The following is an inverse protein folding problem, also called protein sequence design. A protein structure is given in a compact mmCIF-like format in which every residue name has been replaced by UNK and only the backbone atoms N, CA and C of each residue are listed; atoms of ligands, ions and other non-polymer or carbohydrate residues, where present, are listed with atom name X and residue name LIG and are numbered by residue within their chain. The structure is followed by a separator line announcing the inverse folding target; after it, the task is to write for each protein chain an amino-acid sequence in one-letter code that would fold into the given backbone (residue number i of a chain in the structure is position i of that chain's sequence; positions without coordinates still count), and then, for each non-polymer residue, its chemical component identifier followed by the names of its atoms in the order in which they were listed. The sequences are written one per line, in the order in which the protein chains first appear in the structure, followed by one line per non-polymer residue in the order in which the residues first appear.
data_IF_635960671632
#
_entry.id   IF_635960671632
#
_cell.length_a   1.000
_cell.length_b   1.000
_cell.length_c   1.000
_cell.angle_alpha   90.00
_cell.angle_beta   90.00
_cell.angle_gamma   90.00
#
_symmetry.space_group_name_H-M   'P 1'
#
loop_
_entity.id
_entity.type
_entity.pdbx_description
1 polymer ?
#
# COMPACT_ATOMS: atom_id res chain seq x y z
N UNK A 1 5.82 4.15 -15.64
CA UNK A 1 5.13 4.01 -14.24
C UNK A 1 3.82 5.00 -14.53
N UNK A 2 2.75 4.91 -14.43
CA UNK A 2 1.92 5.91 -13.96
C UNK A 2 2.38 6.62 -12.49
N UNK A 3 2.36 7.76 -12.55
CA UNK A 3 2.54 8.46 -11.24
C UNK A 3 1.60 8.49 -10.47
N UNK A 4 1.37 7.59 -8.94
CA UNK A 4 1.16 7.79 -7.87
C UNK A 4 -0.04 8.92 -7.36
N UNK A 5 0.77 10.09 -8.08
CA UNK A 5 0.08 11.43 -7.90
C UNK A 5 -1.41 11.38 -8.56
N UNK A 6 -1.54 10.94 -10.23
CA UNK A 6 -2.52 10.67 -10.43
C UNK A 6 -3.70 10.14 -10.11
N UNK A 7 -3.07 8.98 -9.01
CA UNK A 7 -4.01 8.15 -8.10
C UNK A 7 -4.45 9.07 -6.98
N UNK A 8 -3.92 9.94 -6.16
CA UNK A 8 -3.56 10.86 -5.27
C UNK A 8 -5.25 11.85 -5.73
N UNK A 9 -4.72 12.24 -7.03
CA UNK A 9 -5.97 13.67 -7.07
C UNK A 9 -6.88 12.73 -7.58
N UNK A 10 -7.10 11.67 -8.22
CA UNK A 10 -8.11 10.81 -8.77
C UNK A 10 -9.30 10.31 -7.27
N UNK A 11 -8.54 10.20 -6.05
CA UNK A 11 -9.02 9.58 -4.63
C UNK A 11 -9.60 10.99 -3.67
N UNK A 12 -9.14 11.74 -4.22
CA UNK A 12 -8.83 13.24 -4.36
C UNK A 12 -10.54 13.29 -4.27
N UNK A 13 -10.61 14.14 -5.48
CA UNK A 13 -11.88 14.27 -6.76
C UNK A 13 -12.84 13.30 -6.43
N UNK A 14 -12.79 11.34 -6.16
CA UNK A 14 -13.98 11.05 -5.71
C UNK A 14 -14.52 11.04 -4.01
N UNK A 15 -13.60 11.35 -3.69
CA UNK A 15 -13.76 11.82 -1.95
C UNK A 15 -14.85 13.11 -1.82
N UNK A 16 -14.63 14.34 -2.97
CA UNK A 16 -15.08 15.32 -2.93
C UNK A 16 -16.20 14.80 -3.09
N UNK A 17 -16.60 14.69 -4.59
CA UNK A 17 -17.92 14.17 -5.39
C UNK A 17 -18.47 12.57 -4.81
N UNK A 18 -18.31 12.02 -4.56
CA UNK A 18 -18.64 10.42 -4.50
C UNK A 18 -19.20 10.08 -3.50
N UNK A 19 -20.35 9.11 -2.97
CA UNK A 19 -20.83 8.91 -1.61
C UNK A 19 -19.89 8.12 -0.87
N UNK A 20 -19.32 7.37 -1.73
CA UNK A 20 -18.13 6.31 -1.12
C UNK A 20 -16.64 6.36 -1.95
N UNK A 21 -15.89 5.93 -1.68
CA UNK A 21 -14.56 5.98 -2.22
C UNK A 21 -13.89 4.43 -1.74
N UNK A 22 -13.20 3.72 -2.83
CA UNK A 22 -12.65 3.10 -2.78
C UNK A 22 -11.30 3.15 -2.52
N UNK A 23 -10.57 2.91 -1.45
CA UNK A 23 -9.26 3.11 -0.81
C UNK A 23 -8.27 1.68 -1.59
N UNK A 24 -7.31 2.05 -2.65
CA UNK A 24 -6.66 1.27 -2.70
C UNK A 24 -5.20 0.26 -2.07
N UNK A 25 -5.29 -0.23 -1.86
CA UNK A 25 -4.12 -1.64 -1.27
C UNK A 25 -3.17 -1.53 -2.61
N UNK A 26 -1.79 -0.75 -2.22
CA UNK A 26 -0.46 -1.01 -2.89
C UNK A 26 0.54 -1.91 -2.88
N UNK A 27 0.71 -3.26 -3.05
CA UNK A 27 1.21 -4.03 -3.11
C UNK A 27 2.26 -4.33 -3.86
N UNK A 28 3.47 -5.51 -3.77
CA UNK A 28 4.52 -5.89 -5.04
C UNK A 28 3.49 -6.72 -6.17
N UNK A 29 4.38 -6.78 -7.04
CA UNK A 29 3.53 -7.27 -8.12
C UNK A 29 3.90 -8.92 -8.22
N UNK A 30 2.92 -10.24 -8.25
CA UNK A 30 2.99 -11.19 -7.84
C UNK A 30 3.96 -11.72 -8.71
N UNK A 31 4.70 -11.49 -9.67
CA UNK A 31 5.45 -11.53 -11.18
C UNK A 31 6.77 -11.74 -9.96
N UNK A 32 6.90 -10.57 -9.56
CA UNK A 32 8.51 -10.44 -8.67
C UNK A 32 9.10 -11.74 -8.16
N UNK A 33 7.93 -12.13 -7.10
CA UNK A 33 8.08 -13.35 -6.03
C UNK A 33 8.45 -14.87 -7.11
N UNK A 34 7.45 -14.59 -8.42
CA UNK A 34 7.69 -16.05 -9.30
C UNK A 34 9.11 -15.74 -9.76
N UNK A 35 9.33 -14.39 -10.11
CA UNK A 35 10.59 -14.61 -10.85
C UNK A 35 12.02 -14.72 -9.91
N UNK A 36 11.95 -14.16 -8.62
CA UNK A 36 13.02 -14.36 -7.51
C UNK A 36 12.64 -15.79 -6.75
N UNK A 37 11.92 -16.66 -6.87
CA UNK A 37 11.65 -17.84 -6.54
C UNK A 37 11.63 -19.12 -7.66
N UNK A 38 11.63 -18.68 -8.86
CA UNK A 38 11.84 -18.99 -9.83
C UNK A 38 13.80 -19.03 -10.11
N UNK A 39 14.28 -18.12 -9.64
CA UNK A 39 15.74 -17.81 -9.62
C UNK A 39 16.28 -18.26 -8.85
N UNK A 40 15.08 -18.67 -7.52
CA UNK A 40 16.25 -19.58 -6.38
C UNK A 40 15.92 -21.11 -6.34
N UNK A 41 14.95 -21.82 -7.32
CA UNK A 41 15.21 -22.68 -6.98
C UNK A 41 15.75 -23.40 -8.18
N UNK A 42 16.10 -22.59 -9.36
CA UNK A 42 17.21 -23.07 -10.77
C UNK A 42 18.47 -23.05 -9.93
N UNK A 43 18.71 -22.28 -9.29
CA UNK A 43 20.09 -22.40 -8.31
C UNK A 43 20.23 -23.56 -7.74
N UNK A 44 19.57 -23.92 -6.72
CA UNK A 44 19.42 -24.74 -6.01
C UNK A 44 19.34 -26.14 -6.77
N UNK A 45 18.56 -26.66 -7.80
CA UNK A 45 18.43 -27.24 -8.82
C UNK A 45 19.99 -27.48 -9.61
N UNK A 46 20.80 -26.46 -10.15
CA UNK A 46 22.11 -26.17 -10.49
C UNK A 46 23.30 -26.54 -9.83
N UNK A 47 22.97 -26.40 -8.40
CA UNK A 47 24.10 -27.02 -7.29
C UNK A 47 24.08 -28.63 -7.14
N UNK A 48 22.98 -29.18 -7.35
CA UNK A 48 22.90 -30.86 -7.19
C UNK A 48 22.97 -31.51 -8.74
N UNK A 49 23.53 -30.90 -9.39
CA UNK A 49 23.94 -31.56 -10.77
C UNK A 49 24.94 -31.01 -10.75
N UNK A 50 26.04 -31.84 -10.66
CA UNK A 50 27.54 -31.91 -10.52
C UNK A 50 28.20 -32.08 -12.19
N UNK A 51 27.25 -32.94 -12.69
CA UNK A 51 28.00 -33.09 -14.13
C UNK A 51 27.52 -31.96 -15.30
N UNK A 52 26.69 -31.27 -15.05
CA UNK A 52 26.16 -30.15 -16.34
C UNK A 52 27.67 -29.60 -16.58
N UNK A 53 27.72 -29.47 -17.72
CA UNK A 53 29.28 -28.70 -17.83
C UNK A 53 28.58 -26.84 -17.90
N UNK A 54 27.53 -26.42 -18.12
CA UNK A 54 26.90 -25.32 -18.17
C UNK A 54 26.19 -25.19 -16.61
N UNK A 55 27.06 -25.38 -15.67
CA UNK A 55 25.98 -25.26 -14.19
C UNK A 55 27.04 -23.65 -13.86
N UNK A 56 27.65 -23.15 -14.03
CA UNK A 56 28.26 -21.85 -13.85
C UNK A 56 27.53 -20.76 -14.68
N UNK A 57 26.92 -20.97 -15.42
CA UNK A 57 25.89 -20.10 -16.58
C UNK A 57 24.79 -20.42 -15.90
N UNK A 58 24.45 -21.08 -15.51
CA UNK A 58 22.69 -21.42 -15.02
C UNK A 58 23.09 -20.76 -13.49
N UNK A 59 23.96 -20.69 -12.81
CA UNK A 59 23.72 -20.21 -11.22
C UNK A 59 24.46 -18.38 -11.56
N UNK A 60 24.79 -18.12 -12.40
CA UNK A 60 24.48 -16.69 -13.05
C UNK A 60 23.39 -16.26 -13.22
N UNK A 61 22.69 -16.97 -13.99
CA UNK A 61 20.99 -16.93 -14.61
C UNK A 61 20.47 -16.72 -13.62
N UNK A 62 20.16 -17.97 -12.53
CA UNK A 62 19.81 -17.79 -11.40
C UNK A 62 19.82 -16.83 -10.59
N UNK A 63 21.01 -15.74 -9.88
CA UNK A 63 21.38 -14.84 -9.53
C UNK A 63 21.03 -13.83 -10.32
N UNK A 64 20.80 -13.50 -11.23
CA UNK A 64 20.03 -12.50 -12.31
C UNK A 64 19.07 -12.63 -12.00
N UNK A 65 17.94 -13.53 -12.26
CA UNK A 65 16.63 -13.71 -11.76
C UNK A 65 16.21 -13.56 -10.37
N UNK A 66 17.16 -13.72 -9.24
CA UNK A 66 16.54 -13.02 -7.69
C UNK A 66 16.84 -12.08 -7.75
N UNK A 67 17.72 -11.20 -8.29
CA UNK A 67 18.13 -9.63 -8.47
C UNK A 67 16.89 -8.79 -9.28
N UNK A 68 16.75 -9.53 -10.34
CA UNK A 68 15.55 -9.50 -11.32
C UNK A 68 13.97 -8.93 -10.18
N UNK A 69 13.93 -9.87 -10.03
CA UNK A 69 12.75 -10.21 -8.62
C UNK A 69 12.60 -9.65 -7.47
N UNK A 70 13.94 -9.14 -7.05
CA UNK A 70 14.17 -7.81 -6.40
C UNK A 70 13.82 -6.64 -6.31
N UNK A 71 14.55 -6.15 -7.86
CA UNK A 71 14.16 -4.92 -8.43
C UNK A 71 12.35 -4.78 -8.76
N UNK A 72 11.93 -5.82 -9.48
CA UNK A 72 10.07 -6.19 -9.11
C UNK A 72 9.60 -5.61 -8.63
N UNK A 73 10.12 -6.60 -7.13
CA UNK A 73 9.49 -6.11 -5.92
C UNK A 73 9.34 -4.93 -5.25
N UNK A 74 10.35 -3.90 -5.67
CA UNK A 74 10.83 -3.24 -5.42
C UNK A 74 9.86 -1.90 -6.86
N UNK A 75 9.71 -2.03 -7.64
CA UNK A 75 9.67 -1.02 -8.84
C UNK A 75 8.22 -1.25 -8.91
N UNK A 76 7.66 -2.76 -9.50
CA UNK A 76 6.55 -3.06 -9.84
C UNK A 76 5.12 -2.90 -8.53
N UNK A 77 4.57 -2.30 -8.84
CA UNK A 77 3.23 -2.23 -7.82
C UNK A 77 2.15 -2.31 -8.59
N UNK A 78 1.18 -3.71 -7.53
CA UNK A 78 -0.19 -3.68 -8.29
C UNK A 78 -1.09 -2.77 -7.51
N UNK A 79 -2.04 -2.54 -8.09
CA UNK A 79 -3.06 -1.52 -7.14
C UNK A 79 -4.02 -2.73 -6.88
N UNK A 80 -4.03 -3.25 -5.82
CA UNK A 80 -5.13 -4.30 -4.86
C UNK A 80 -6.74 -3.38 -4.51
N UNK A 81 -7.45 -4.47 -4.16
CA UNK A 81 -9.36 -4.06 -3.51
C UNK A 81 -8.38 -3.69 -1.99
N UNK A 82 -8.61 -2.74 -1.77
CA UNK A 82 -8.16 -2.17 -0.08
C UNK A 82 -9.32 -2.22 0.62
N UNK A 83 -9.72 -1.27 1.01
CA UNK A 83 -10.73 -0.29 1.97
C UNK A 83 -11.77 0.19 1.02
N UNK A 84 -13.00 0.15 1.15
CA UNK A 84 -14.21 1.23 1.30
C UNK A 84 -14.61 1.75 2.45
N UNK A 85 -14.61 3.24 1.81
CA UNK A 85 -15.04 4.16 3.01
C UNK A 85 -16.50 4.69 2.22
N UNK A 86 -17.91 4.68 2.97
CA UNK A 86 -18.76 5.06 2.53
C UNK A 86 -18.75 6.33 3.50
N UNK A 87 -19.20 7.42 2.78
CA UNK A 87 -19.62 8.96 3.45
C UNK A 87 -20.92 8.66 4.08
N UNK A 88 -21.66 8.47 3.72
CA UNK A 88 -23.11 8.57 3.71
C UNK A 88 -23.87 7.54 5.39
N UNK A 89 -22.88 6.40 5.47
CA UNK A 89 -23.44 5.65 6.47
C UNK A 89 -21.54 5.18 7.46
N UNK A 90 -21.09 6.60 6.89
CA UNK A 90 -19.86 6.82 7.56
C UNK A 90 -19.27 5.75 8.03
N UNK A 91 -19.12 4.70 7.49
CA UNK A 91 -18.73 2.64 7.42
C UNK A 91 -17.46 3.01 6.42
N UNK A 92 -16.65 2.04 7.20
CA UNK A 92 -15.34 2.01 7.01
C UNK A 92 -15.49 -0.02 6.53
N UNK A 93 -15.58 -0.53 5.33
CA UNK A 93 -15.66 -2.05 5.59
C UNK A 93 -14.12 -2.27 4.24
N UNK A 94 -13.47 -3.54 4.70
CA UNK A 94 -12.71 -4.22 4.03
C UNK A 94 -13.20 -4.74 3.03
N UNK A 95 -12.25 -4.27 1.61
CA UNK A 95 -13.29 -4.98 0.44
C UNK A 95 -11.90 -6.03 -0.47
N UNK A 96 -12.06 -7.18 -0.29
CA UNK A 96 -10.91 -7.84 -0.24
C UNK A 96 -9.48 -8.18 0.41
N UNK A 97 -9.92 -7.46 0.99
CA UNK A 97 -9.32 -7.73 2.65
C UNK A 97 -9.72 -8.07 3.68
N UNK A 98 -8.29 -9.00 4.29
CA UNK A 98 -8.79 -9.68 5.89
C UNK A 98 -9.49 -7.94 7.05
N UNK A 99 -10.43 -7.63 7.59
CA UNK A 99 -11.18 -6.99 8.19
C UNK A 99 -11.85 -7.08 9.17
N UNK A 100 -12.04 -6.16 9.86
CA UNK A 100 -13.68 -5.84 10.34
C UNK A 100 -14.10 -4.80 10.17
N UNK A 101 -15.83 -4.41 9.62
CA UNK A 101 -15.91 -3.43 9.05
C UNK A 101 -15.92 -2.47 10.22
N UNK A 102 -15.89 -1.50 10.12
CA UNK A 102 -16.05 -0.24 11.74
C UNK A 102 -16.86 0.63 11.35
N UNK A 103 -17.97 1.10 12.22
CA UNK A 103 -18.51 1.83 11.81
C UNK A 103 -17.91 3.28 12.91
N UNK A 104 -17.80 4.46 12.11
CA UNK A 104 -17.26 5.87 12.34
C UNK A 104 -18.34 6.86 12.75
N UNK A 105 -19.34 6.34 13.23
CA UNK A 105 -20.65 6.95 13.67
C UNK A 105 -20.15 7.42 15.39
N UNK A 106 -19.47 6.35 16.01
CA UNK A 106 -19.10 6.95 17.27
C UNK A 106 -18.31 8.26 17.35
N UNK A 107 -18.96 8.93 18.31
CA UNK A 107 -17.80 10.45 18.72
C UNK A 107 -16.54 9.38 19.08
N UNK A 108 -15.22 10.49 18.31
CA UNK A 108 -13.83 10.21 19.45
C UNK A 108 -13.11 9.34 18.24
N UNK A 109 -13.77 9.27 16.88
CA UNK A 109 -12.52 9.18 15.76
C UNK A 109 -12.16 10.04 15.22
N UNK A 110 -11.09 9.85 15.03
CA UNK A 110 -9.95 10.72 14.21
C UNK A 110 -9.08 10.44 12.81
N UNK A 111 -8.66 11.47 12.23
CA UNK A 111 -7.93 10.90 10.61
C UNK A 111 -6.91 11.09 11.27
N UNK A 112 -6.10 10.92 10.78
CA UNK A 112 -4.43 10.91 11.07
C UNK A 112 -3.61 10.18 10.25
N UNK A 113 -2.32 11.02 9.58
CA UNK A 113 -1.48 11.22 8.70
C UNK A 113 -0.01 10.73 9.47
N UNK A 114 0.34 9.34 9.34
CA UNK A 114 1.57 8.86 9.99
C UNK A 114 2.66 7.99 9.67
N UNK A 115 3.96 8.21 9.81
CA UNK A 115 4.20 7.30 9.08
C UNK A 115 4.11 6.06 9.14
N UNK A 116 4.65 5.83 7.85
CA UNK A 116 4.45 4.29 7.27
C UNK A 116 5.77 3.29 7.68
N UNK A 117 5.17 1.90 7.59
CA UNK A 117 6.27 0.84 8.18
C UNK A 117 7.91 0.71 6.79
N UNK A 118 7.61 1.90 5.48
CA UNK A 118 8.78 1.48 5.15
C UNK A 118 9.30 3.38 5.40
N UNK A 119 10.56 3.04 4.94
CA UNK A 119 11.43 4.45 4.78
C UNK A 119 10.55 6.10 4.22
N UNK A 120 10.44 6.92 4.75
CA UNK A 120 9.87 7.88 4.05
C UNK A 120 8.35 7.50 3.27
N UNK A 121 7.71 6.59 3.90
CA UNK A 121 6.18 6.38 3.39
C UNK A 121 5.23 6.76 4.35
N UNK A 122 4.13 7.33 4.11
CA UNK A 122 3.11 7.95 4.76
C UNK A 122 1.81 6.91 4.96
N UNK A 123 0.83 6.90 5.88
CA UNK A 123 0.19 6.08 6.19
C UNK A 123 -1.41 6.93 6.35
N UNK A 124 -2.49 6.81 5.74
CA UNK A 124 -3.71 7.11 6.53
C UNK A 124 -4.18 6.10 7.51
N UNK A 125 -4.42 6.40 9.04
CA UNK A 125 -5.08 5.72 9.53
C UNK A 125 -6.20 6.36 10.16
N UNK A 126 -6.95 5.64 10.97
CA UNK A 126 -8.29 6.31 11.75
C UNK A 126 -8.23 5.00 12.83
N UNK A 127 -8.22 6.33 13.92
CA UNK A 127 -7.98 6.26 15.59
C UNK A 127 -9.49 6.40 16.33
N UNK A 128 -9.16 5.80 17.08
CA UNK A 128 -10.40 6.35 18.44
C UNK A 128 -9.98 6.63 19.59
N UNK A 129 -10.44 7.58 19.66
CA UNK A 129 -9.88 8.44 20.96
C UNK A 129 -9.66 7.09 22.34
N UNK A 130 -10.71 5.88 23.05
CA UNK A 130 -11.07 5.02 23.50
C UNK A 130 -9.84 4.04 23.68
N UNK A 131 -8.85 4.44 22.62
CA UNK A 131 -8.08 3.36 22.30
C UNK A 131 -8.08 2.14 21.73
N UNK A 132 -7.64 1.81 20.99
CA UNK A 132 -7.27 0.15 19.88
C UNK A 132 -6.59 0.03 19.14
N UNK A 133 -6.44 -0.63 18.38
CA UNK A 133 -5.74 -0.75 16.93
C UNK A 133 -6.13 0.17 16.01
N UNK A 134 -5.03 0.98 15.48
CA UNK A 134 -5.51 2.18 14.67
C UNK A 134 -5.80 1.20 13.14
N UNK A 135 -7.09 1.85 12.55
CA UNK A 135 -7.55 0.97 11.03
C UNK A 135 -6.31 1.92 9.94
N UNK A 136 -5.37 0.98 9.51
CA UNK A 136 -4.69 1.70 8.12
C UNK A 136 -5.23 1.47 7.00
N UNK A 137 -5.68 2.52 6.40
CA UNK A 137 -6.43 1.89 5.29
C UNK A 137 -6.28 1.97 3.82
N UNK A 138 -4.70 3.29 4.05
CA UNK A 138 -3.93 3.52 3.32
C UNK A 138 -2.44 3.75 3.48
N UNK A 139 -1.63 3.30 2.22
CA UNK A 139 -0.16 3.79 2.57
C UNK A 139 0.35 3.77 1.49
N UNK A 140 1.56 5.20 1.43
CA UNK A 140 2.32 5.30 0.30
C UNK A 140 3.71 4.70 0.13
N UNK A 141 4.04 4.74 -1.11
CA UNK A 141 5.24 3.58 -1.56
C UNK A 141 6.64 4.18 -0.09
N UNK A 142 7.33 3.51 -0.26
CA UNK A 142 9.01 3.96 0.09
C UNK A 142 9.32 5.20 -0.82
N UNK A 143 9.90 5.99 -0.03
CA UNK A 143 10.93 6.67 -0.40
C UNK A 143 9.76 7.91 -1.04
N UNK A 144 8.55 8.71 -0.39
CA UNK A 144 7.66 9.65 -1.49
C UNK A 144 7.91 10.79 -0.84
N UNK A 145 7.68 11.20 -2.30
CA UNK A 145 8.25 12.74 -2.31
C UNK A 145 7.38 13.77 -1.57
N UNK A 146 7.73 14.83 -1.02
CA UNK A 146 7.29 15.87 -0.73
C UNK A 146 5.71 16.49 -1.22
N UNK A 147 5.37 16.28 -2.66
CA UNK A 147 4.27 16.81 -3.12
C UNK A 147 3.11 15.07 -2.60
N UNK A 148 3.78 14.12 -2.86
CA UNK A 148 3.04 12.61 -2.63
C UNK A 148 2.58 13.17 -1.53
N UNK A 149 3.36 13.62 0.01
CA UNK A 149 2.62 14.00 0.98
C UNK A 149 1.76 14.74 1.07
N UNK A 150 1.59 15.98 -0.01
CA UNK A 150 1.25 17.07 0.70
C UNK A 150 -0.40 16.23 -0.22
N UNK A 151 -0.16 15.55 -1.32
CA UNK A 151 -1.32 15.09 -2.18
C UNK A 151 -2.54 13.91 -0.67
N UNK A 152 -1.48 13.12 -0.41
CA UNK A 152 -2.13 12.14 0.76
C UNK A 152 -2.49 13.03 2.02
N UNK A 153 -1.93 14.46 2.38
CA UNK A 153 -2.03 15.19 3.64
C UNK A 153 -3.41 15.77 3.27
N UNK A 154 -3.70 16.16 1.91
CA UNK A 154 -5.21 17.06 1.26
C UNK A 154 -5.88 15.73 1.32
N UNK A 155 -6.25 14.42 0.65
CA UNK A 155 -7.02 13.74 0.61
C UNK A 155 -7.32 13.33 2.36
N UNK A 156 -6.52 13.13 3.35
CA UNK A 156 -7.10 12.97 4.75
C UNK A 156 -7.95 14.46 4.93
N UNK A 157 -7.74 15.56 4.53
CA UNK A 157 -8.74 16.58 5.06
C UNK A 157 -9.89 16.79 4.16
N UNK A 158 -10.24 16.16 3.05
CA UNK A 158 -10.77 16.16 2.55
C UNK A 158 -12.15 15.02 3.46
N UNK A 159 -11.67 13.80 3.60
CA UNK A 159 -11.79 12.92 4.26
C UNK A 159 -12.54 13.38 5.92
N UNK A 160 -11.36 13.76 6.67
CA UNK A 160 -12.05 14.21 8.30
C UNK A 160 -13.12 15.16 7.89
N UNK A 161 -13.22 16.16 6.90
CA UNK A 161 -14.44 17.16 6.42
C UNK A 161 -15.52 16.14 5.87
N UNK A 162 -15.13 15.73 5.35
CA UNK A 162 -16.79 14.86 4.73
C UNK A 162 -17.10 13.64 6.16
N UNK A 163 -16.44 13.35 6.65
CA UNK A 163 -17.01 12.68 8.07
C UNK A 163 -17.13 13.40 9.07
N UNK A 164 -16.94 14.91 9.35
CA UNK A 164 -17.31 15.82 10.38
C UNK A 164 -16.31 15.54 11.39
N UNK A 165 -15.53 14.78 11.37
CA UNK A 165 -14.10 14.22 11.74
C UNK A 165 -12.75 15.33 12.41
N UNK A 166 -12.35 15.33 13.80
CA UNK A 166 -10.67 16.01 14.03
C UNK A 166 -9.82 15.19 13.09
N UNK A 167 -8.78 16.18 12.72
CA UNK A 167 -7.52 15.76 12.15
C UNK A 167 -6.66 16.07 12.84
N UNK A 168 -5.56 15.06 13.00
CA UNK A 168 -4.48 15.12 13.35
C UNK A 168 -3.31 14.87 12.63
N UNK A 169 -2.37 16.39 12.97
CA UNK A 169 -1.40 16.35 11.66
C UNK A 169 -0.22 15.42 11.56
N UNK A 170 0.83 15.55 10.83
CA UNK A 170 1.50 14.61 10.45
C UNK A 170 2.54 14.61 12.08
N UNK A 171 2.37 13.61 12.52
CA UNK A 171 3.15 13.07 13.49
C UNK A 171 3.90 12.50 13.03
N UNK A 172 5.71 13.34 13.04
CA UNK A 172 6.68 12.59 12.09
C UNK A 172 7.90 12.23 13.59
#
# INVERSE_FOLDING_TARGET
MRSDRALWQTLIAQSEGEPSVLLPKIEPHPAALVVGLGGTALGLWATRQASLPWREELGWLALAMVVAGMLMWTLMKRRGIGWRLDFASRRIAPEGEPGVPASLDAPGWRVCCVAGNKRRSLALEFRHEDGGRPLRVLQTRAGADRREHELVSRLADVIARRLSMSREGLSL
#
